data_IF_418972267909
#
_entry.id   IF_418972267909
#
_cell.length_a   1.000
_cell.length_b   1.000
_cell.length_c   1.000
_cell.angle_alpha   90.00
_cell.angle_beta   90.00
_cell.angle_gamma   90.00
#
_symmetry.space_group_name_H-M   'P 1'
#
loop_
_entity.id
_entity.type
_entity.pdbx_description
1 polymer ?
#
# COMPACT_ATOMS: atom_id res chain seq x y z
N UNK A 1 -28.12 -19.93 9.44
CA UNK A 1 -26.87 -20.67 9.13
C UNK A 1 -25.78 -20.30 9.64
N UNK A 2 -25.10 -21.30 10.40
CA UNK A 2 -23.64 -21.29 10.69
C UNK A 2 -22.63 -21.33 9.78
N UNK A 3 -22.31 -19.69 9.49
CA UNK A 3 -21.77 -19.50 8.45
C UNK A 3 -20.21 -19.23 9.05
N UNK A 4 -19.09 -20.84 8.76
CA UNK A 4 -17.98 -21.09 9.35
C UNK A 4 -17.38 -19.78 8.42
N UNK A 5 -16.67 -18.77 8.69
CA UNK A 5 -16.06 -17.45 8.40
C UNK A 5 -14.86 -18.23 8.09
N UNK A 6 -14.55 -18.66 6.93
CA UNK A 6 -12.96 -18.96 6.64
C UNK A 6 -11.81 -17.53 6.21
N UNK A 7 -11.40 -17.62 7.00
CA UNK A 7 -10.55 -16.49 6.83
C UNK A 7 -9.09 -16.44 5.93
N UNK A 8 -9.79 -16.06 4.44
CA UNK A 8 -8.60 -15.84 3.63
C UNK A 8 -7.50 -14.82 3.55
N UNK A 9 -6.53 -15.64 3.35
CA UNK A 9 -5.04 -14.58 3.60
C UNK A 9 -5.46 -13.74 2.58
N UNK A 10 -4.94 -12.50 2.94
CA UNK A 10 -4.91 -11.51 1.71
C UNK A 10 -4.10 -11.71 0.56
N UNK A 11 -2.64 -12.34 0.83
CA UNK A 11 -2.13 -12.69 -0.75
C UNK A 11 -2.96 -13.90 -0.97
N UNK A 12 -3.87 -14.54 -0.43
CA UNK A 12 -4.60 -15.52 -1.89
C UNK A 12 -5.43 -14.33 -2.86
N UNK A 13 -5.63 -13.16 -2.46
CA UNK A 13 -6.05 -11.81 -3.27
C UNK A 13 -4.99 -11.40 -3.95
N UNK A 14 -3.93 -11.34 -3.88
CA UNK A 14 -2.72 -10.47 -4.46
C UNK A 14 -2.41 -11.60 -5.77
N UNK A 15 -2.36 -13.07 -5.47
CA UNK A 15 -2.09 -14.11 -6.21
C UNK A 15 -3.73 -14.19 -7.57
N UNK A 16 -4.61 -13.84 -6.95
CA UNK A 16 -5.80 -14.10 -7.69
C UNK A 16 -5.43 -12.48 -8.83
N UNK A 17 -5.27 -11.36 -8.27
CA UNK A 17 -5.21 -10.13 -8.92
C UNK A 17 -4.18 -10.19 -9.85
N UNK A 18 -2.92 -10.81 -9.47
CA UNK A 18 -1.66 -11.07 -10.57
C UNK A 18 -2.24 -11.72 -11.60
N UNK A 19 -2.93 -13.21 -11.66
CA UNK A 19 -3.35 -13.80 -12.72
C UNK A 19 -4.25 -13.40 -13.41
N UNK A 20 -5.38 -12.58 -13.12
CA UNK A 20 -5.68 -11.82 -13.69
C UNK A 20 -5.31 -10.89 -14.32
N UNK A 21 -4.56 -9.81 -14.04
CA UNK A 21 -4.27 -8.51 -14.46
C UNK A 21 -2.90 -9.70 -16.25
N UNK A 22 -2.34 -10.58 -15.38
CA UNK A 22 -1.63 -10.98 -16.78
C UNK A 22 -2.59 -12.18 -17.58
N UNK A 23 -3.52 -12.40 -17.33
CA UNK A 23 -4.54 -13.32 -18.19
C UNK A 23 -5.44 -12.61 -19.17
N UNK A 24 -5.60 -10.96 -18.68
CA UNK A 24 -6.21 -9.65 -19.73
C UNK A 24 -5.17 -9.19 -20.77
N UNK A 25 -3.43 -8.97 -20.06
CA UNK A 25 -2.63 -8.47 -20.91
C UNK A 25 -2.44 -9.66 -22.22
N UNK A 26 -2.44 -11.07 -21.61
CA UNK A 26 -2.05 -12.48 -22.41
C UNK A 26 -3.19 -12.25 -23.60
N UNK A 27 -4.63 -12.33 -23.11
CA UNK A 27 -5.95 -12.17 -24.06
C UNK A 27 -5.73 -11.03 -24.84
N UNK A 28 -5.16 -9.70 -24.70
CA UNK A 28 -5.26 -8.64 -25.77
C UNK A 28 -3.95 -8.80 -26.52
N UNK A 29 -3.01 -9.69 -26.30
CA UNK A 29 -1.69 -9.98 -26.82
C UNK A 29 -2.36 -11.04 -27.88
N UNK A 30 -3.14 -12.08 -27.82
CA UNK A 30 -3.41 -13.08 -28.85
C UNK A 30 -4.50 -12.37 -29.57
N UNK A 31 -5.39 -11.19 -29.02
CA UNK A 31 -6.32 -10.64 -30.36
C UNK A 31 -5.15 -9.97 -31.13
N UNK A 32 -3.98 -9.45 -30.73
CA UNK A 32 -3.45 -8.78 -31.73
C UNK A 32 -2.22 -9.94 -32.53
N UNK A 33 -2.81 -10.98 -32.23
CA UNK A 33 -2.01 -11.99 -33.34
C UNK A 33 -0.46 -12.38 -32.96
N UNK A 34 -0.20 -11.67 -31.56
CA UNK A 34 1.05 -11.43 -31.30
C UNK A 34 1.31 -12.78 -30.63
N UNK A 35 2.50 -13.83 -30.56
CA UNK A 35 2.92 -14.81 -30.33
C UNK A 35 3.07 -14.64 -28.19
N UNK A 36 1.81 -16.11 -27.90
CA UNK A 36 1.60 -15.48 -26.67
C UNK A 36 3.25 -16.13 -25.28
N UNK A 37 4.08 -16.33 -26.03
CA UNK A 37 5.50 -16.41 -25.89
C UNK A 37 6.49 -15.45 -25.65
N UNK A 38 5.79 -14.19 -26.81
CA UNK A 38 6.73 -12.99 -26.15
C UNK A 38 6.28 -11.55 -24.96
N UNK A 39 6.61 -12.83 -23.98
CA UNK A 39 6.52 -11.85 -22.74
C UNK A 39 7.28 -10.34 -22.54
N UNK A 40 7.73 -9.91 -23.10
CA UNK A 40 7.68 -8.61 -22.95
C UNK A 40 7.02 -7.91 -23.49
N UNK A 41 5.83 -8.43 -24.55
CA UNK A 41 4.46 -7.94 -25.52
C UNK A 41 3.75 -7.73 -24.22
N UNK A 42 3.43 -9.22 -23.44
CA UNK A 42 2.14 -8.93 -22.68
C UNK A 42 2.84 -7.96 -21.25
N UNK A 43 4.06 -8.23 -20.71
CA UNK A 43 4.46 -7.44 -19.84
C UNK A 43 4.25 -5.46 -19.82
N UNK A 44 4.53 -5.13 -21.54
CA UNK A 44 4.07 -3.64 -22.08
C UNK A 44 2.58 -3.38 -21.56
N UNK A 45 2.12 -4.64 -22.04
CA UNK A 45 0.37 -4.51 -21.69
C UNK A 45 -0.08 -4.65 -20.12
N UNK A 46 0.74 -4.95 -19.22
CA UNK A 46 0.82 -4.51 -17.72
C UNK A 46 1.48 -3.36 -17.22
N UNK A 47 2.48 -2.52 -17.58
CA UNK A 47 2.46 -1.36 -17.43
C UNK A 47 1.76 -0.57 -17.44
N UNK A 48 1.57 0.95 -16.75
CA UNK A 48 1.25 2.16 -16.76
C UNK A 48 -0.52 1.92 -16.67
N UNK A 49 -0.78 0.46 -16.17
CA UNK A 49 -2.31 0.28 -16.24
C UNK A 49 -2.84 0.64 -14.63
N UNK A 50 -4.32 1.06 -14.81
CA UNK A 50 -4.69 0.90 -13.06
C UNK A 50 -5.97 -0.08 -13.82
N UNK A 51 -6.38 -1.23 -12.16
CA UNK A 51 -6.83 -2.47 -11.85
C UNK A 51 -7.71 -2.10 -10.97
N UNK A 52 -9.01 -2.75 -10.97
CA UNK A 52 -9.64 -2.60 -9.51
C UNK A 52 -9.10 -4.56 -8.77
N UNK A 53 -8.53 -4.43 -7.97
CA UNK A 53 -8.38 -5.61 -6.95
C UNK A 53 -10.00 -6.30 -6.74
N UNK A 54 -9.66 -7.47 -6.51
CA UNK A 54 -10.61 -8.44 -5.71
C UNK A 54 -11.09 -7.76 -4.06
N UNK A 55 -9.85 -7.26 -3.57
CA UNK A 55 -10.76 -6.41 -2.32
C UNK A 55 -11.24 -5.19 -2.49
N UNK A 56 -11.43 -4.98 -3.69
CA UNK A 56 -11.94 -3.77 -4.11
C UNK A 56 -11.51 -2.44 -3.86
N UNK A 57 -9.99 -2.51 -4.11
CA UNK A 57 -8.69 -1.29 -4.35
C UNK A 57 -8.64 -1.29 -5.72
N UNK A 58 -8.45 0.35 -6.08
CA UNK A 58 -8.07 0.63 -7.27
C UNK A 58 -6.35 0.69 -6.80
N UNK A 59 -5.58 0.02 -7.88
CA UNK A 59 -3.97 -0.22 -7.96
C UNK A 59 -3.55 0.13 -9.46
N UNK A 60 -2.65 1.05 -9.13
CA UNK A 60 -1.99 1.27 -10.31
C UNK A 60 -0.95 0.72 -10.45
N UNK A 61 -0.36 -0.03 -11.76
CA UNK A 61 0.93 -0.63 -12.19
C UNK A 61 2.14 0.97 -12.54
N UNK A 62 2.85 0.71 -12.15
CA UNK A 62 3.64 1.69 -13.16
C UNK A 62 4.31 1.95 -14.34
N UNK A 63 5.00 2.23 -14.47
CA UNK A 63 6.11 2.07 -15.92
C UNK A 63 7.21 0.71 -15.69
N UNK A 64 7.56 0.62 -14.59
CA UNK A 64 8.47 -0.55 -13.86
C UNK A 64 8.04 -1.89 -14.04
N UNK A 65 6.50 -1.46 -13.65
CA UNK A 65 5.56 -2.78 -13.24
C UNK A 65 5.47 -3.28 -11.83
N UNK A 66 5.77 -1.58 -11.02
CA UNK A 66 5.32 -2.09 -9.74
C UNK A 66 3.98 -1.78 -9.42
N UNK A 67 3.67 -2.02 -8.47
CA UNK A 67 2.00 -1.95 -8.00
C UNK A 67 1.99 -0.98 -7.17
N UNK A 68 1.45 0.09 -7.27
CA UNK A 68 1.48 1.24 -6.44
C UNK A 68 -0.12 1.43 -5.91
N UNK A 69 -0.47 2.02 -5.12
CA UNK A 69 -2.04 1.81 -3.98
C UNK A 69 -2.41 2.64 -3.10
N UNK A 70 -3.39 2.97 -2.73
CA UNK A 70 -3.61 3.50 -1.33
C UNK A 70 -3.60 2.53 -0.54
N UNK A 71 -3.05 3.15 0.70
CA UNK A 71 -2.79 2.59 1.88
C UNK A 71 -3.28 3.54 3.54
N UNK A 72 -3.74 2.43 4.06
CA UNK A 72 -4.51 2.71 5.63
C UNK A 72 -3.47 2.93 6.59
N UNK A 73 -3.14 3.97 7.20
CA UNK A 73 -2.70 4.28 8.75
C UNK A 73 -3.27 3.34 9.80
N UNK A 74 -2.58 2.71 10.14
CA UNK A 74 -3.18 1.81 11.43
C UNK A 74 -2.83 2.11 12.78
N UNK A 75 -3.19 2.90 14.05
CA UNK A 75 -2.41 2.94 14.76
C UNK A 75 -3.52 1.97 16.44
N UNK A 76 -2.56 1.82 17.13
CA UNK A 76 -2.88 0.84 18.47
C UNK A 76 -4.28 1.78 19.23
N UNK A 77 -5.37 1.10 18.92
CA UNK A 77 -6.21 1.43 20.02
C UNK A 77 -6.27 1.24 21.68
N UNK A 78 -6.49 1.28 22.74
CA UNK A 78 -6.88 0.90 23.66
C UNK A 78 -8.11 1.71 23.66
N UNK A 79 -9.32 0.65 24.02
CA UNK A 79 -10.93 1.01 24.12
C UNK A 79 -11.43 0.47 25.72
N UNK A 80 -10.97 1.56 26.51
CA UNK A 80 -11.12 1.17 28.14
C UNK A 80 -10.55 -0.56 28.69
N UNK A 81 -11.32 -1.05 29.18
CA UNK A 81 -10.60 -2.37 29.53
C UNK A 81 -10.75 -3.70 28.84
N UNK A 82 -10.87 -3.19 26.97
CA UNK A 82 -10.57 -4.15 26.39
C UNK A 82 -9.26 -4.46 25.67
N UNK A 83 -8.89 -5.28 25.27
CA UNK A 83 -7.37 -5.53 24.64
C UNK A 83 -7.09 -4.42 23.17
N UNK A 84 -5.65 -3.91 23.43
CA UNK A 84 -5.95 -2.81 22.32
C UNK A 84 -5.95 -3.53 20.83
N UNK A 85 -6.81 -3.28 19.87
CA UNK A 85 -7.07 -2.83 19.13
C UNK A 85 -6.29 -2.23 17.66
N UNK A 86 -5.68 -2.58 16.34
CA UNK A 86 -5.40 -1.70 15.39
C UNK A 86 -6.98 -1.37 14.66
N UNK A 87 -6.95 0.47 14.49
CA UNK A 87 -7.34 1.08 14.21
C UNK A 87 -7.28 1.65 13.45
N UNK A 88 -7.78 2.09 11.95
CA UNK A 88 -7.68 3.34 11.22
C UNK A 88 -7.49 4.52 11.93
N UNK A 89 -6.34 5.64 11.22
CA UNK A 89 -6.27 6.54 11.86
C UNK A 89 -5.60 7.67 10.78
N UNK A 90 -5.62 7.06 9.34
CA UNK A 90 -5.41 7.46 8.27
C UNK A 90 -5.38 7.17 6.88
N UNK A 91 -5.02 7.71 5.74
CA UNK A 91 -4.83 7.25 4.70
C UNK A 91 -3.35 8.01 4.21
N UNK A 92 -2.68 7.24 3.26
CA UNK A 92 -2.05 7.67 1.94
C UNK A 92 -2.32 7.43 0.95
N UNK A 93 -2.94 8.28 0.16
CA UNK A 93 -3.86 8.43 -1.28
C UNK A 93 -3.27 8.73 -2.22
N UNK A 94 -3.06 7.92 -3.35
CA UNK A 94 -2.08 8.13 -5.10
C UNK A 94 -2.84 8.91 -5.58
N UNK A 95 -2.71 10.21 -5.92
CA UNK A 95 -3.78 10.98 -6.61
C UNK A 95 -3.38 11.12 -7.95
N UNK A 96 -4.21 10.57 -8.96
CA UNK A 96 -4.68 9.94 -10.23
C UNK A 96 -4.05 11.17 -11.33
N UNK A 97 -2.96 10.88 -11.72
CA UNK A 97 -2.19 11.60 -13.02
C UNK A 97 -1.41 12.44 -12.10
N UNK A 98 -1.14 12.36 -11.37
CA UNK A 98 0.37 13.10 -10.82
C UNK A 98 1.02 12.01 -10.07
N UNK A 99 1.72 11.41 -11.31
CA UNK A 99 2.54 9.94 -10.55
C UNK A 99 4.13 10.68 -10.57
N UNK A 100 4.51 11.55 -10.95
CA UNK A 100 5.65 12.52 -10.87
C UNK A 100 6.06 12.17 -10.01
N UNK A 101 6.16 11.93 -8.75
CA UNK A 101 7.33 11.59 -8.09
C UNK A 101 6.60 10.45 -6.75
N UNK A 102 6.20 9.56 -7.11
CA UNK A 102 5.46 8.41 -6.67
C UNK A 102 5.19 8.25 -5.36
N UNK A 103 5.06 9.37 -4.50
CA UNK A 103 4.51 9.49 -3.21
C UNK A 103 3.29 9.53 -2.98
N UNK A 104 2.46 8.58 -1.85
CA UNK A 104 0.98 9.08 -1.99
C UNK A 104 0.93 10.22 -0.82
N UNK A 105 -0.04 10.64 -1.04
CA UNK A 105 -0.05 11.99 0.12
C UNK A 105 -0.70 11.07 1.01
N UNK A 106 -0.54 11.80 2.41
CA UNK A 106 -0.82 11.44 3.77
C UNK A 106 -1.86 12.38 4.68
N UNK A 107 -2.96 11.55 4.87
CA UNK A 107 -4.41 12.55 5.60
C UNK A 107 -4.43 11.58 6.67
N UNK A 108 -4.41 12.17 8.05
CA UNK A 108 -4.36 12.16 9.27
C UNK A 108 -5.80 12.52 10.02
N UNK A 109 -6.78 11.31 10.62
CA UNK A 109 -7.71 11.57 11.28
C UNK A 109 -7.40 11.89 12.96
N UNK A 110 -6.17 11.70 13.52
CA UNK A 110 -5.64 11.53 14.60
C UNK A 110 -5.14 10.53 15.20
N UNK A 111 -3.52 10.65 15.78
CA UNK A 111 -3.10 9.60 16.53
C UNK A 111 -3.15 9.57 17.91
N UNK A 112 -3.77 8.38 18.85
CA UNK A 112 -3.72 8.92 20.40
C UNK A 112 -2.21 8.60 20.76
N UNK A 113 -1.26 9.23 20.15
CA UNK A 113 0.26 9.42 20.93
C UNK A 113 0.12 9.14 22.75
N UNK A 114 1.45 8.28 23.05
CA UNK A 114 1.70 7.88 24.20
C UNK A 114 1.70 9.06 25.20
N UNK A 115 1.89 10.23 25.16
CA UNK A 115 2.37 11.64 25.87
C UNK A 115 1.54 12.41 25.35
N UNK A 116 0.73 12.09 24.40
CA UNK A 116 -0.29 13.48 23.89
C UNK A 116 -0.26 14.02 22.67
N UNK A 117 1.66 13.89 22.41
CA UNK A 117 1.80 14.52 20.73
C UNK A 117 2.82 13.66 20.49
N UNK A 118 2.86 13.91 18.88
CA UNK A 118 4.12 13.20 18.16
C UNK A 118 5.30 13.19 18.99
N UNK A 119 5.87 12.08 19.44
CA UNK A 119 7.58 12.06 19.89
C UNK A 119 8.23 12.72 18.61
N UNK A 120 9.76 13.58 18.98
CA UNK A 120 10.76 14.48 18.19
C UNK A 120 11.16 12.58 17.47
N UNK A 121 11.32 13.74 16.05
CA UNK A 121 12.06 12.42 15.15
C UNK A 121 13.65 12.52 15.42
N UNK A 122 13.76 13.31 16.09
CA UNK A 122 15.33 13.23 16.91
C UNK A 122 15.39 13.63 17.98
N UNK A 123 16.59 12.78 19.15
CA UNK A 123 16.50 13.03 20.42
C UNK A 123 16.89 14.49 20.66
N UNK A 124 16.83 15.24 21.92
CA UNK A 124 17.11 16.13 22.20
C UNK A 124 18.44 16.23 22.28
N UNK A 125 19.38 15.40 22.67
CA UNK A 125 21.15 15.80 22.46
C UNK A 125 21.59 15.25 21.17
N UNK A 126 20.39 14.78 20.09
CA UNK A 126 21.08 14.31 19.09
C UNK A 126 21.61 12.71 19.04
N UNK A 127 21.30 11.77 17.95
CA UNK A 127 21.66 10.53 18.12
C UNK A 127 22.67 10.21 18.65
N UNK A 128 23.83 10.87 18.87
CA UNK A 128 25.06 10.60 19.06
C UNK A 128 25.48 11.79 19.82
N UNK A 129 25.04 12.39 20.71
CA UNK A 129 25.22 13.00 21.73
C UNK A 129 25.95 14.71 21.16
N UNK A 130 25.62 14.74 20.19
CA UNK A 130 26.34 16.12 18.97
C UNK A 130 25.60 17.36 19.23
N UNK A 131 24.25 17.13 19.91
CA UNK A 131 23.67 18.89 20.55
C UNK A 131 23.91 19.17 21.64
N UNK A 132 24.42 18.28 22.71
CA UNK A 132 24.65 18.20 23.91
C UNK A 132 26.24 18.47 23.92
N UNK A 133 26.57 19.76 24.04
CA UNK A 133 27.74 20.16 24.63
C UNK A 133 27.72 19.61 26.00
N UNK A 134 29.10 18.94 26.23
CA UNK A 134 29.96 18.88 27.48
C UNK A 134 29.78 19.85 28.05
N UNK A 135 29.50 19.96 29.25
CA UNK A 135 30.07 21.31 29.88
C UNK A 135 31.52 20.74 30.63
N UNK A 136 32.80 21.41 30.06
CA UNK A 136 34.04 21.11 30.75
C UNK A 136 33.69 22.16 32.00
#
# INVERSE_FOLDING_TARGET
>A
CNSTSYKVPIYAAYLYDSVMVYAKALNQTLAEGIDIHDGFRIIQKIRSITYKSVLGYEIFVDDQGDSEGNYTLLALKKQGLTLPRLQRVGNFTMVIGDYSNGIPDLYVDGIEWALGEPPPDEPRCGFNNEKCTQQL
#
